data_IF_064792453659
#
_entry.id   IF_064792453659
#
_cell.length_a   1.000
_cell.length_b   1.000
_cell.length_c   1.000
_cell.angle_alpha   90.00
_cell.angle_beta   90.00
_cell.angle_gamma   90.00
#
_symmetry.space_group_name_H-M   'P 1'
#
loop_
_entity.id
_entity.type
_entity.pdbx_description
1 polymer ?
#
# COMPACT_ATOMS: atom_id res chain seq x y z
N UNK A 1 -6.60 -29.37 -20.41
CA UNK A 1 -7.29 -27.71 -19.78
C UNK A 1 -7.80 -28.30 -18.42
N UNK A 2 -7.05 -28.58 -17.94
CA UNK A 2 -7.01 -28.29 -16.04
C UNK A 2 -6.70 -27.37 -15.20
N UNK A 3 -7.75 -26.40 -15.47
CA UNK A 3 -7.46 -25.34 -13.88
C UNK A 3 -6.69 -25.44 -13.07
N UNK A 4 -5.73 -24.23 -13.15
CA UNK A 4 -4.87 -23.51 -12.20
C UNK A 4 -5.17 -22.70 -11.18
N UNK A 5 -6.32 -22.74 -10.61
CA UNK A 5 -7.33 -21.87 -9.70
C UNK A 5 -7.47 -22.11 -8.51
N UNK A 6 -5.71 -21.74 -7.69
CA UNK A 6 -5.34 -21.50 -6.65
C UNK A 6 -4.04 -21.50 -6.28
N UNK A 7 -3.69 -19.99 -6.68
CA UNK A 7 -2.55 -19.34 -6.09
C UNK A 7 -2.41 -17.79 -6.14
N UNK A 8 -3.69 -17.04 -5.60
CA UNK A 8 -3.91 -16.01 -6.19
C UNK A 8 -4.15 -14.87 -4.99
N UNK A 9 -2.77 -14.95 -4.58
CA UNK A 9 -2.77 -14.40 -2.71
C UNK A 9 -1.77 -14.21 -2.22
N UNK A 10 -1.46 -12.83 -1.30
CA UNK A 10 -0.07 -12.33 -1.20
C UNK A 10 0.28 -12.10 0.42
N UNK A 11 -0.99 -11.92 1.18
CA UNK A 11 -0.58 -11.59 2.70
C UNK A 11 -0.43 -13.47 3.19
N UNK A 12 0.80 -13.50 4.03
CA UNK A 12 0.90 -14.74 4.90
C UNK A 12 -0.08 -14.85 6.05
N UNK A 13 -1.22 -15.48 6.47
CA UNK A 13 -1.83 -15.21 7.69
C UNK A 13 -1.07 -15.77 8.94
N UNK A 14 0.57 -16.36 8.74
CA UNK A 14 1.20 -16.62 9.87
C UNK A 14 2.13 -15.23 9.95
N UNK A 15 2.62 -14.51 8.96
CA UNK A 15 3.73 -13.58 9.38
C UNK A 15 3.28 -12.61 10.62
N UNK A 16 4.30 -12.21 10.98
CA UNK A 16 3.94 -11.74 12.31
C UNK A 16 2.85 -10.09 12.67
N UNK A 17 2.81 -9.68 11.54
CA UNK A 17 2.08 -8.50 10.94
C UNK A 17 0.62 -8.87 10.91
N UNK A 18 0.25 -9.97 10.36
CA UNK A 18 -0.83 -10.63 10.09
C UNK A 18 -1.48 -11.23 10.96
N UNK A 19 -0.86 -11.72 11.95
CA UNK A 19 -0.87 -12.22 13.63
C UNK A 19 -1.74 -11.08 14.08
N UNK A 20 -1.06 -10.16 14.62
CA UNK A 20 -1.61 -8.91 14.88
C UNK A 20 -2.92 -8.28 13.90
N UNK A 21 -2.84 -8.28 12.94
CA UNK A 21 -4.51 -7.39 12.37
C UNK A 21 -5.24 -8.22 12.51
N UNK A 22 -4.96 -10.12 12.36
CA UNK A 22 -6.43 -10.87 13.28
C UNK A 22 -6.90 -10.18 14.35
N UNK A 23 -5.88 -9.91 15.34
CA UNK A 23 -6.90 -9.49 16.67
C UNK A 23 -7.33 -7.69 16.42
N UNK A 24 -6.60 -7.01 15.68
CA UNK A 24 -6.65 -5.23 15.54
C UNK A 24 -6.58 -5.44 14.23
N UNK A 25 -7.06 -4.80 13.60
CA UNK A 25 -6.90 -4.46 11.82
C UNK A 25 -6.84 -3.25 12.10
N UNK A 26 -6.53 -2.32 12.92
CA UNK A 26 -6.15 -1.06 12.76
C UNK A 26 -4.79 -1.16 12.63
N UNK A 27 -4.38 -0.27 11.27
CA UNK A 27 -2.96 0.04 11.00
C UNK A 27 -2.55 1.37 10.73
N UNK A 28 -1.36 1.47 10.68
CA UNK A 28 -1.19 3.01 9.63
C UNK A 28 0.32 2.77 8.43
N UNK A 29 0.35 3.08 7.96
CA UNK A 29 1.24 2.83 6.85
C UNK A 29 1.53 4.59 6.12
N UNK A 30 3.11 4.22 6.23
CA UNK A 30 3.74 5.38 5.71
C UNK A 30 4.74 5.12 4.71
N UNK A 31 4.82 6.39 3.84
CA UNK A 31 5.36 6.03 2.33
C UNK A 31 6.16 7.61 2.46
N UNK A 32 7.65 7.31 1.77
CA UNK A 32 8.35 8.76 1.87
C UNK A 32 8.85 8.91 0.52
N UNK A 33 8.97 9.72 -0.20
CA UNK A 33 9.82 10.23 -1.71
C UNK A 33 11.55 9.96 -1.31
N UNK A 34 12.03 9.51 -0.10
CA UNK A 34 13.44 8.83 -0.11
C UNK A 34 13.28 7.66 -0.35
N UNK A 35 12.12 6.53 -0.36
CA UNK A 35 11.87 5.36 -1.07
C UNK A 35 12.44 5.57 -2.43
N UNK A 36 12.82 6.39 -3.27
CA UNK A 36 12.84 6.87 -4.60
C UNK A 36 13.91 7.82 -4.48
N UNK A 37 14.91 7.95 -6.08
CA UNK A 37 15.93 9.17 -5.94
C UNK A 37 15.66 10.39 -5.88
N UNK A 38 14.32 10.39 -5.34
CA UNK A 38 14.14 12.04 -5.50
C UNK A 38 14.45 12.69 -4.33
N UNK A 39 14.59 12.64 -2.89
CA UNK A 39 15.50 13.45 -2.29
C UNK A 39 16.60 13.60 -2.41
N UNK A 40 17.45 12.46 -2.45
CA UNK A 40 19.09 12.49 -3.42
C UNK A 40 19.05 13.42 -3.83
N UNK A 41 18.50 13.42 -5.01
CA UNK A 41 19.32 14.77 -6.23
C UNK A 41 18.21 15.87 -5.81
N UNK A 42 17.71 15.98 -4.75
CA UNK A 42 17.12 17.32 -4.59
C UNK A 42 18.24 17.60 -3.44
N UNK A 43 19.03 16.71 -2.98
CA UNK A 43 20.03 17.16 -1.77
C UNK A 43 19.19 17.03 -0.21
N UNK A 44 17.62 16.96 -0.46
CA UNK A 44 16.86 16.74 1.12
C UNK A 44 17.30 15.79 2.02
N UNK A 45 17.52 16.00 3.29
CA UNK A 45 17.70 14.64 3.95
C UNK A 45 16.48 13.99 4.26
N UNK A 46 16.58 13.00 4.24
CA UNK A 46 15.11 12.18 4.54
C UNK A 46 14.30 12.85 5.75
N UNK A 47 14.31 13.19 6.54
CA UNK A 47 13.82 13.53 7.76
C UNK A 47 13.21 14.56 7.37
N UNK A 48 13.58 15.82 6.68
CA UNK A 48 13.41 17.37 6.45
C UNK A 48 11.60 17.04 5.63
N UNK A 49 10.56 17.68 5.80
CA UNK A 49 9.29 18.00 5.25
C UNK A 49 9.59 18.28 3.57
N UNK A 50 10.55 18.93 3.11
CA UNK A 50 11.35 18.94 1.72
C UNK A 50 10.81 17.51 0.75
N UNK A 51 11.66 16.60 1.94
CA UNK A 51 11.38 15.15 1.53
C UNK A 51 10.33 14.55 1.60
N UNK A 52 9.08 15.21 1.20
CA UNK A 52 7.77 14.50 1.35
C UNK A 52 7.32 13.07 1.70
N UNK A 53 6.41 12.97 3.02
CA UNK A 53 6.19 11.98 3.56
C UNK A 53 4.22 12.02 3.55
N UNK A 54 3.68 10.64 3.67
CA UNK A 54 2.38 10.30 3.51
C UNK A 54 2.24 10.00 4.87
N UNK A 55 1.42 9.44 5.43
CA UNK A 55 0.80 8.41 6.68
C UNK A 55 -0.51 8.11 6.03
N UNK A 56 -0.88 7.39 6.40
CA UNK A 56 -2.65 6.84 5.88
C UNK A 56 -2.96 6.10 7.22
N UNK A 57 -3.77 6.24 7.90
CA UNK A 57 -4.18 5.41 8.90
C UNK A 57 -5.75 4.89 8.43
N UNK A 58 -6.19 3.43 8.75
CA UNK A 58 -7.26 2.87 8.37
C UNK A 58 -7.08 1.64 9.05
N UNK A 59 -7.60 0.67 8.22
CA UNK A 59 -7.67 -0.72 8.65
C UNK A 59 -7.50 -1.51 7.47
N UNK A 60 -6.21 -2.71 7.95
CA UNK A 60 -6.27 -3.75 6.66
C UNK A 60 -7.26 -4.74 6.49
N UNK A 61 -7.65 -4.97 5.73
CA UNK A 61 -8.66 -6.10 5.36
C UNK A 61 -9.05 -7.01 4.43
N UNK A 62 -8.97 -7.86 4.48
CA UNK A 62 -9.45 -9.37 3.42
C UNK A 62 -10.15 -8.78 2.59
N UNK A 63 -9.49 -8.68 1.16
CA UNK A 63 -10.26 -8.91 0.44
C UNK A 63 -11.10 -9.77 -0.70
N UNK A 64 -12.54 -10.06 -0.77
CA UNK A 64 -13.24 -10.58 -1.01
C UNK A 64 -14.18 -10.55 -2.67
N UNK A 65 -14.56 -11.92 -3.13
CA UNK A 65 -15.39 -11.72 -4.19
C UNK A 65 -14.92 -10.91 -5.49
N UNK A 66 -15.60 -9.98 -5.68
CA UNK A 66 -15.68 -9.21 -7.23
C UNK A 66 -14.12 -8.42 -7.48
N UNK A 67 -13.72 -7.79 -6.01
CA UNK A 67 -12.56 -6.92 -5.55
C UNK A 67 -11.56 -8.09 -5.90
N UNK A 68 -11.61 -9.21 -5.49
CA UNK A 68 -10.18 -9.82 -5.48
C UNK A 68 -9.44 -9.85 -6.74
N UNK A 69 -10.00 -10.40 -8.04
CA UNK A 69 -9.42 -10.05 -9.39
C UNK A 69 -8.85 -8.69 -9.72
N UNK A 70 -9.33 -7.65 -9.01
CA UNK A 70 -8.97 -6.32 -9.40
C UNK A 70 -7.55 -6.23 -8.63
N UNK A 71 -7.93 -6.26 -7.12
CA UNK A 71 -6.55 -6.27 -6.28
C UNK A 71 -5.17 -7.27 -6.90
N UNK A 72 -5.62 -8.74 -7.25
CA UNK A 72 -4.63 -9.61 -7.77
C UNK A 72 -3.88 -9.11 -9.05
N UNK A 73 -4.84 -8.74 -10.34
CA UNK A 73 -4.51 -7.61 -11.30
C UNK A 73 -3.49 -6.41 -10.84
N UNK A 74 -3.96 -5.36 -9.83
CA UNK A 74 -3.44 -4.09 -9.47
C UNK A 74 -1.63 -4.72 -8.88
N UNK A 75 -1.78 -5.88 -8.41
CA UNK A 75 -0.45 -6.07 -7.13
C UNK A 75 0.77 -6.67 -8.57
N UNK A 76 0.08 -7.73 -8.74
CA UNK A 76 1.16 -8.50 -9.79
C UNK A 76 1.82 -7.71 -10.99
N UNK A 77 0.23 -6.87 -10.99
CA UNK A 77 1.37 -5.42 -12.36
C UNK A 77 2.63 -5.04 -12.02
N UNK A 78 2.77 -4.92 -10.58
CA UNK A 78 3.49 -3.94 -9.83
C UNK A 78 4.92 -5.16 -9.32
N UNK A 79 3.99 -6.11 -9.02
CA UNK A 79 5.14 -7.47 -8.05
C UNK A 79 5.39 -8.54 -8.82
N UNK A 80 5.51 -8.28 -10.67
CA UNK A 80 5.37 -9.67 -10.97
C UNK A 80 5.75 -11.02 -10.37
N UNK A 81 6.99 -10.94 -9.40
CA UNK A 81 7.69 -11.57 -8.88
C UNK A 81 6.71 -12.78 -7.61
N UNK A 82 5.75 -12.05 -7.32
CA UNK A 82 4.60 -12.92 -6.58
C UNK A 82 4.07 -13.82 -7.38
N UNK A 83 4.12 -13.91 -8.34
CA UNK A 83 2.92 -15.09 -9.29
C UNK A 83 3.33 -16.44 -9.12
N UNK A 84 4.87 -16.21 -9.01
CA UNK A 84 5.89 -17.43 -8.80
C UNK A 84 5.80 -17.87 -7.40
N UNK A 85 5.24 -17.18 -6.16
CA UNK A 85 5.47 -17.63 -5.03
C UNK A 85 5.45 -18.85 -4.55
N UNK A 86 5.19 -19.63 -3.61
CA UNK A 86 4.89 -20.88 -3.01
C UNK A 86 3.75 -20.95 -2.54
N UNK A 87 2.99 -21.73 -3.61
CA UNK A 87 1.30 -21.58 -3.10
C UNK A 87 0.70 -22.43 -1.89
N UNK A 88 1.45 -23.31 -1.07
CA UNK A 88 1.38 -23.97 0.27
C UNK A 88 1.65 -23.10 1.45
N UNK A 89 1.82 -21.75 1.10
CA UNK A 89 1.48 -20.54 1.92
C UNK A 89 0.38 -19.85 3.06
N UNK A 90 -0.82 -20.70 2.41
CA UNK A 90 -2.56 -19.88 1.96
C UNK A 90 -2.32 -18.32 2.25
N UNK A 91 -1.56 -17.76 0.99
CA UNK A 91 -1.46 -16.41 0.97
C UNK A 91 -3.00 -15.64 1.14
N UNK A 92 -3.05 -14.52 1.66
CA UNK A 92 -4.16 -13.94 0.74
C UNK A 92 -4.43 -12.28 0.58
N UNK A 93 -5.23 -11.76 -0.60
CA UNK A 93 -5.38 -10.53 -0.89
C UNK A 93 -5.80 -9.60 0.26
N UNK A 94 -5.35 -8.36 0.56
CA UNK A 94 -5.77 -7.29 1.58
C UNK A 94 -5.67 -6.30 0.80
N UNK A 95 -6.47 -5.01 1.51
CA UNK A 95 -6.58 -3.63 1.46
C UNK A 95 -6.72 -2.89 2.51
N UNK A 96 -5.91 -1.66 2.21
CA UNK A 96 -6.12 -0.51 3.22
C UNK A 96 -7.29 0.01 3.31
N UNK A 97 -8.49 -0.21 3.76
CA UNK A 97 -9.38 0.86 4.20
C UNK A 97 -8.86 2.30 4.99
N UNK A 98 -8.87 3.49 4.45
CA UNK A 98 -8.16 4.66 4.66
C UNK A 98 -9.23 5.23 5.33
N UNK A 99 -8.92 5.51 6.47
CA UNK A 99 -9.60 7.07 7.47
C UNK A 99 -9.37 8.09 7.67
N UNK A 100 -7.91 8.36 7.62
CA UNK A 100 -7.28 8.94 8.15
C UNK A 100 -6.11 9.58 7.12
N UNK A 101 -5.86 10.65 6.64
CA UNK A 101 -4.50 10.84 5.56
C UNK A 101 -3.73 12.30 6.06
N UNK A 102 -2.74 12.00 6.44
CA UNK A 102 -1.63 13.39 6.74
C UNK A 102 -0.48 13.33 5.56
N UNK A 103 -0.34 14.54 5.33
CA UNK A 103 0.89 14.65 4.14
C UNK A 103 1.73 15.82 4.69
N UNK A 104 3.03 15.13 4.97
CA UNK A 104 4.02 16.05 5.50
C UNK A 104 4.87 16.47 4.53
N UNK A 105 5.01 17.75 3.37
CA UNK A 105 5.11 18.34 1.80
C UNK A 105 5.83 19.19 2.39
N UNK A 106 5.93 20.40 3.59
CA UNK A 106 6.45 21.79 3.79
C UNK A 106 6.87 22.34 5.11
N UNK A 107 7.16 22.89 5.14
CA UNK A 107 7.46 23.58 7.01
C UNK A 107 6.02 23.93 7.03
N UNK A 108 5.81 24.22 8.74
CA UNK A 108 4.51 24.63 8.53
C UNK A 108 4.02 23.47 9.68
N UNK A 109 4.36 22.26 9.71
CA UNK A 109 3.80 21.45 10.26
C UNK A 109 2.66 20.26 8.96
N UNK A 110 1.99 19.09 9.54
CA UNK A 110 1.64 18.15 8.54
C UNK A 110 -0.06 18.79 8.43
N UNK A 111 -0.58 18.29 6.69
CA UNK A 111 -1.50 18.75 6.59
C UNK A 111 -2.30 17.68 6.59
N UNK A 112 -3.38 17.67 6.91
CA UNK A 112 -4.85 16.51 6.78
C UNK A 112 -5.28 16.75 5.56
N UNK A 113 -5.79 15.36 5.07
CA UNK A 113 -6.52 15.31 4.08
C UNK A 113 -7.72 14.03 3.77
N UNK A 114 -8.63 14.78 3.77
CA UNK A 114 -10.00 13.96 3.77
C UNK A 114 -9.71 12.68 2.77
N UNK A 115 -10.53 10.94 3.35
CA UNK A 115 -10.64 10.08 1.96
C UNK A 115 -11.07 10.66 1.04
N UNK A 116 -12.33 11.43 0.57
CA UNK A 116 -12.78 11.76 -0.51
C UNK A 116 -11.61 13.10 -1.27
N UNK A 117 -10.84 13.49 -0.32
CA UNK A 117 -9.82 14.33 -1.64
C UNK A 117 -9.03 13.34 -1.87
N UNK A 118 -8.42 12.74 -1.67
CA UNK A 118 -7.44 11.59 -1.56
C UNK A 118 -7.70 10.70 -2.75
N UNK A 119 -9.23 10.13 -2.53
CA UNK A 119 -9.24 9.15 -3.57
C UNK A 119 -10.02 9.88 -5.12
N UNK A 120 -10.62 11.27 -4.66
CA UNK A 120 -10.70 12.37 -6.09
C UNK A 120 -9.22 12.83 -6.82
N UNK A 121 -8.57 12.92 -6.33
CA UNK A 121 -7.12 13.19 -6.86
C UNK A 121 -6.57 12.51 -8.06
N UNK A 122 -6.37 13.48 -9.10
CA UNK A 122 -5.36 12.58 -9.79
C UNK A 122 -3.98 12.46 -9.99
N UNK A 123 -4.08 11.04 -10.16
CA UNK A 123 -2.41 10.77 -9.95
C UNK A 123 -1.59 11.37 -10.80
N UNK A 124 -0.43 11.92 -10.15
CA UNK A 124 0.58 12.24 -11.11
C UNK A 124 1.38 11.73 -12.12
N UNK A 125 0.70 11.51 -13.38
CA UNK A 125 1.20 11.19 -14.43
C UNK A 125 2.49 11.98 -14.90
N UNK A 126 3.68 11.24 -14.47
CA UNK A 126 5.02 11.10 -15.29
C UNK A 126 4.40 11.17 -16.82
N UNK A 127 4.50 12.01 -17.58
CA UNK A 127 4.56 11.11 -19.14
C UNK A 127 5.92 11.10 -19.44
N UNK A 128 5.39 9.55 -19.14
CA UNK A 128 6.84 9.00 -20.04
C UNK A 128 6.56 8.61 -21.21
#
# INVERSE_FOLDING_TARGET
MSVKDAGDEVLKAVEVKCVSLQVNPQASLSMSLAQTDYCRQQGFDPQSPLCAHIILSGSVVQVNGTEAEFAKKALFSRHPEMIDWPSDHNWFFAKFNITQVWVLDYFGGVKTVTPDEYFQAAPHRKLG
#
